data_IF_394778511896
#
_entry.id   IF_394778511896
#
_cell.length_a   1.000
_cell.length_b   1.000
_cell.length_c   1.000
_cell.angle_alpha   90.00
_cell.angle_beta   90.00
_cell.angle_gamma   90.00
#
_symmetry.space_group_name_H-M   'P 1'
#
loop_
_entity.id
_entity.type
_entity.pdbx_description
1 polymer ?
#
# COMPACT_ATOMS: atom_id res chain seq x y z
N UNK A 1 -8.15 14.90 -21.66
CA UNK A 1 -8.61 15.29 -19.88
C UNK A 1 -7.63 15.03 -18.90
N UNK A 2 -7.60 15.72 -18.05
CA UNK A 2 -6.39 15.49 -17.27
C UNK A 2 -7.14 14.16 -16.40
N UNK A 3 -6.21 13.41 -16.00
CA UNK A 3 -6.60 11.75 -15.19
C UNK A 3 -6.94 12.34 -14.03
N UNK A 4 -8.10 12.72 -13.17
CA UNK A 4 -8.12 13.03 -11.83
C UNK A 4 -7.60 11.88 -11.07
N UNK A 5 -6.80 12.21 -10.36
CA UNK A 5 -6.15 11.40 -9.51
C UNK A 5 -6.76 10.47 -8.45
N UNK A 6 -7.27 8.80 -8.94
CA UNK A 6 -8.03 8.17 -8.51
C UNK A 6 -7.39 7.42 -8.14
N UNK A 7 -7.09 7.25 -6.73
CA UNK A 7 -6.50 6.05 -5.94
C UNK A 7 -7.53 5.03 -5.71
N UNK A 8 -6.69 3.78 -6.36
CA UNK A 8 -7.00 2.63 -6.23
C UNK A 8 -6.68 1.51 -5.07
N UNK A 9 -7.92 1.54 -4.31
CA UNK A 9 -7.46 0.80 -2.74
C UNK A 9 -7.50 -0.59 -3.05
N UNK A 10 -6.36 -1.44 -2.63
CA UNK A 10 -6.66 -2.69 -2.59
C UNK A 10 -6.52 -2.98 -1.35
N UNK A 11 -7.24 -4.22 -0.49
CA UNK A 11 -7.41 -4.74 1.00
C UNK A 11 -7.19 -6.24 0.91
N UNK A 12 -6.28 -6.55 1.77
CA UNK A 12 -6.02 -8.40 1.67
C UNK A 12 -7.25 -8.61 2.46
N UNK A 13 -7.38 -10.21 2.32
CA UNK A 13 -8.74 -10.77 2.62
C UNK A 13 -8.34 -11.49 4.36
N UNK A 14 -7.11 -11.41 4.69
CA UNK A 14 -7.61 -11.82 6.15
C UNK A 14 -6.78 -10.37 7.09
N UNK A 15 -6.88 -10.28 8.27
CA UNK A 15 -6.28 -9.33 9.36
C UNK A 15 -5.05 -9.96 10.12
N UNK A 16 -4.37 -8.61 9.75
CA UNK A 16 -2.94 -8.98 10.37
C UNK A 16 -2.94 -8.25 12.00
N UNK A 17 -2.49 -9.27 12.76
CA UNK A 17 -2.15 -9.24 14.42
C UNK A 17 -1.14 -8.06 14.54
N UNK A 18 -0.80 -6.91 15.09
CA UNK A 18 0.15 -6.41 15.37
C UNK A 18 0.80 -6.69 16.74
N UNK A 19 2.22 -6.39 17.14
CA UNK A 19 2.53 -6.09 18.25
C UNK A 19 3.15 -5.16 18.71
N UNK A 20 3.85 -4.74 19.67
CA UNK A 20 4.69 -3.34 19.47
C UNK A 20 5.85 -3.43 18.88
N UNK A 21 6.35 -2.50 18.09
CA UNK A 21 7.11 -2.41 16.91
C UNK A 21 7.15 -3.24 15.97
N UNK A 22 5.95 -3.52 15.43
CA UNK A 22 5.49 -4.56 14.42
C UNK A 22 5.27 -3.89 13.18
N UNK A 23 6.13 -4.15 12.13
CA UNK A 23 6.23 -3.71 10.47
C UNK A 23 5.67 -4.41 9.49
N UNK A 24 4.61 -4.07 8.29
CA UNK A 24 4.49 -5.12 7.42
C UNK A 24 4.90 -4.24 6.23
N UNK A 25 5.64 -4.99 5.45
CA UNK A 25 6.13 -5.08 4.10
C UNK A 25 5.45 -5.52 3.12
N UNK A 26 4.33 -4.17 2.39
CA UNK A 26 3.95 -4.40 1.50
C UNK A 26 4.72 -4.77 -0.34
N UNK A 27 4.33 -5.44 -0.66
CA UNK A 27 5.22 -5.65 -1.93
C UNK A 27 4.45 -5.44 -3.03
N UNK A 28 4.48 -4.70 -4.33
CA UNK A 28 3.51 -4.19 -5.61
C UNK A 28 4.33 -5.12 -6.68
N UNK A 29 3.47 -5.04 -7.54
CA UNK A 29 3.67 -5.21 -9.38
C UNK A 29 2.64 -4.87 -9.90
N UNK A 30 3.00 -4.01 -11.34
CA UNK A 30 2.03 -3.71 -12.00
C UNK A 30 1.62 -4.84 -12.73
N UNK A 31 0.74 -4.72 -13.49
CA UNK A 31 0.76 -5.53 -15.03
C UNK A 31 0.93 -4.78 -16.11
N UNK A 32 0.99 -3.39 -16.01
CA UNK A 32 1.56 -2.77 -17.45
C UNK A 32 3.26 -2.64 -17.13
N UNK A 33 3.76 -2.70 -16.10
CA UNK A 33 4.75 -2.37 -16.23
C UNK A 33 5.76 -1.35 -16.10
N UNK A 34 4.76 -0.53 -16.13
CA UNK A 34 5.18 0.92 -16.07
C UNK A 34 5.58 1.67 -14.75
N UNK A 35 6.46 2.70 -14.72
CA UNK A 35 7.13 3.15 -13.72
C UNK A 35 6.52 4.73 -13.25
N UNK A 36 5.13 4.57 -13.79
CA UNK A 36 3.93 6.11 -13.09
C UNK A 36 3.51 5.71 -12.09
N UNK A 37 3.30 4.25 -11.72
CA UNK A 37 2.74 3.87 -10.48
C UNK A 37 3.19 4.47 -9.05
N UNK A 38 2.18 4.89 -8.34
CA UNK A 38 2.35 5.87 -6.94
C UNK A 38 1.75 4.88 -5.95
N UNK A 39 2.46 4.37 -5.03
CA UNK A 39 2.21 3.53 -4.34
C UNK A 39 2.35 3.94 -2.91
N UNK A 40 1.01 3.57 -1.86
CA UNK A 40 1.23 4.02 -0.35
C UNK A 40 0.39 2.56 0.07
N UNK A 41 1.06 2.49 1.31
CA UNK A 41 0.75 1.32 2.32
C UNK A 41 -0.29 1.90 3.67
N UNK A 42 -0.79 1.19 3.96
CA UNK A 42 -1.80 1.82 5.20
C UNK A 42 -0.70 1.55 6.16
N UNK A 43 -0.08 2.47 7.23
CA UNK A 43 0.50 1.93 8.12
C UNK A 43 -0.30 1.92 9.49
N UNK A 44 0.33 1.58 10.85
CA UNK A 44 -0.72 1.73 12.32
C UNK A 44 0.21 2.15 13.00
N UNK A 45 0.28 3.50 13.80
CA UNK A 45 1.24 3.28 14.81
C UNK A 45 1.16 2.79 16.13
N UNK A 46 1.72 2.86 17.37
CA UNK A 46 1.17 2.08 18.37
C UNK A 46 0.17 2.39 18.80
N UNK A 47 -0.62 3.36 19.08
CA UNK A 47 -1.77 3.72 19.21
C UNK A 47 -2.93 3.77 18.41
N UNK A 48 -3.04 2.24 17.58
CA UNK A 48 -4.04 1.84 16.31
C UNK A 48 -4.32 3.49 15.63
N UNK A 49 -3.29 3.85 15.74
CA UNK A 49 -3.64 5.85 14.56
C UNK A 49 -3.36 4.99 13.44
N UNK A 50 -3.95 5.04 12.09
CA UNK A 50 -4.00 4.41 10.64
C UNK A 50 -3.26 5.46 9.66
N UNK A 51 -2.08 5.64 8.97
CA UNK A 51 -1.52 6.31 8.73
C UNK A 51 -1.56 6.12 7.09
N UNK A 52 -1.27 6.83 5.71
CA UNK A 52 -0.69 6.09 4.40
C UNK A 52 0.82 6.48 4.23
N UNK A 53 1.24 5.73 4.31
CA UNK A 53 2.90 6.01 4.50
C UNK A 53 3.17 5.72 2.68
N UNK A 54 3.89 6.91 2.04
CA UNK A 54 4.21 7.15 0.48
C UNK A 54 4.89 5.61 0.43
N UNK A 55 5.13 4.75 -0.46
CA UNK A 55 6.37 4.17 -0.39
C UNK A 55 6.33 3.85 -2.06
N UNK A 56 6.19 5.25 -3.14
CA UNK A 56 7.22 5.56 -3.69
C UNK A 56 6.58 5.69 -5.50
N UNK A 57 7.39 5.70 -6.34
CA UNK A 57 7.01 5.32 -7.98
C UNK A 57 7.87 5.03 -8.31
N UNK A 58 7.04 3.18 -8.43
CA UNK A 58 7.79 2.11 -9.41
C UNK A 58 6.81 0.97 -9.69
N UNK A 59 6.91 0.37 -10.96
CA UNK A 59 6.47 -0.08 -11.74
C UNK A 59 6.33 -1.74 -10.77
N UNK A 60 7.11 -2.16 -9.47
CA UNK A 60 7.02 -2.92 -9.01
C UNK A 60 8.18 -2.30 -7.58
N UNK A 61 7.94 -3.31 -6.64
CA UNK A 61 8.48 -2.35 -5.32
C UNK A 61 8.38 -3.11 -3.78
N UNK A 62 8.92 -2.61 -2.75
CA UNK A 62 8.60 -3.31 -1.77
C UNK A 62 9.02 -2.18 -0.57
N UNK A 63 8.00 -1.98 0.35
CA UNK A 63 7.64 -0.94 1.37
C UNK A 63 7.52 -1.37 2.66
N UNK A 64 8.41 -1.44 3.78
CA UNK A 64 8.13 -1.29 5.08
C UNK A 64 7.21 -0.08 5.65
N UNK A 65 5.74 -0.44 6.42
CA UNK A 65 5.23 0.55 6.87
C UNK A 65 5.42 0.06 8.44
N UNK A 66 5.18 0.84 9.47
CA UNK A 66 4.99 0.64 10.77
C UNK A 66 3.31 -0.35 11.03
N UNK A 67 2.86 -0.74 11.54
CA UNK A 67 1.71 -1.75 11.78
C UNK A 67 1.49 -1.60 13.48
N UNK A 68 2.44 -1.40 14.70
CA UNK A 68 2.45 -1.07 16.13
C UNK A 68 1.61 -2.40 16.43
N UNK A 69 1.02 -2.00 17.83
CA UNK A 69 0.12 -3.18 18.97
C UNK A 69 -1.46 -2.78 17.98
N UNK A 70 -1.59 -3.19 16.54
CA UNK A 70 -3.18 -3.15 16.16
C UNK A 70 -3.70 -4.30 15.88
N UNK A 71 -4.74 -4.78 15.46
CA UNK A 71 -5.13 -6.22 14.37
C UNK A 71 -6.21 -5.09 13.65
N UNK A 72 -5.46 -5.00 12.16
CA UNK A 72 -6.34 -4.92 10.75
C UNK A 72 -6.03 -5.54 9.99
N UNK A 73 -6.88 -5.42 8.58
CA UNK A 73 -6.82 -5.70 7.61
C UNK A 73 -5.52 -5.08 6.80
N UNK A 74 -4.24 -5.61 6.32
CA UNK A 74 -3.56 -4.50 5.19
C UNK A 74 -4.64 -4.28 4.21
N UNK A 75 -4.09 -2.89 4.23
CA UNK A 75 -4.65 -2.00 2.80
C UNK A 75 -3.64 -1.35 2.58
N UNK A 76 -3.60 -1.48 0.56
CA UNK A 76 -2.53 -0.36 0.23
C UNK A 76 -3.46 0.23 -0.69
N UNK A 77 -2.65 1.25 -1.64
CA UNK A 77 -3.55 1.93 -2.16
C UNK A 77 -2.50 2.91 -3.41
N UNK A 78 -3.00 2.35 -4.82
CA UNK A 78 -2.29 2.97 -5.89
C UNK A 78 -3.04 4.00 -6.69
N UNK A 79 -2.21 4.58 -7.82
CA UNK A 79 -2.17 5.69 -8.56
C UNK A 79 -1.71 5.32 -9.93
N UNK A 80 -1.79 5.69 -10.77
CA UNK A 80 -0.96 5.51 -11.87
C UNK A 80 -1.32 7.09 -13.07
N UNK A 81 -0.33 7.66 -12.79
CA UNK A 81 -0.78 9.13 -13.18
C UNK A 81 -0.94 9.39 -15.19
N UNK A 82 -1.17 7.79 -15.87
CA UNK A 82 -0.33 8.48 -16.66
C UNK A 82 -1.90 7.71 -17.41
N UNK A 83 -2.44 6.43 -17.04
CA UNK A 83 -3.36 5.42 -17.20
C UNK A 83 -4.30 5.06 -16.55
N UNK A 84 -5.03 4.10 -16.77
CA UNK A 84 -5.45 2.80 -15.85
C UNK A 84 -4.77 1.63 -15.49
N UNK A 85 -4.46 1.05 -14.64
CA UNK A 85 -3.66 0.32 -14.60
C UNK A 85 -3.90 -0.72 -13.17
N UNK A 86 -3.46 -2.09 -13.40
CA UNK A 86 -4.07 -2.86 -12.33
C UNK A 86 -2.63 -3.23 -11.36
N UNK A 87 -3.13 -2.85 -10.19
CA UNK A 87 -1.55 -2.83 -9.13
C UNK A 87 -1.62 -4.48 -8.15
N UNK A 88 -1.02 -5.42 -8.07
CA UNK A 88 -1.31 -6.42 -7.36
C UNK A 88 -0.30 -6.02 -6.24
N UNK A 89 -0.76 -6.18 -4.78
CA UNK A 89 -0.54 -5.96 -3.84
C UNK A 89 -0.38 -7.65 -2.82
N UNK A 90 0.86 -7.20 -2.18
CA UNK A 90 0.71 -8.69 -0.88
C UNK A 90 1.53 -7.77 0.09
N UNK A 91 0.67 -8.16 1.36
CA UNK A 91 1.58 -7.65 2.66
C UNK A 91 1.71 -8.87 3.41
N UNK A 92 2.96 -8.95 3.87
CA UNK A 92 3.49 -9.78 4.72
C UNK A 92 4.29 -9.03 6.27
#
# INVERSE_FOLDING_TARGET
MPAQAWWSTGQANCSHWGRPGAKITYSWHSLKGDGYNAVQGRGFDGKGRSTWYACGWAASGSCTVPWGNYIATPKARAMNKVHADHIYFTAS
#
